data_IF_029013793393
#
_entry.id   IF_029013793393
#
_cell.length_a   1.000
_cell.length_b   1.000
_cell.length_c   1.000
_cell.angle_alpha   90.00
_cell.angle_beta   90.00
_cell.angle_gamma   90.00
#
_symmetry.space_group_name_H-M   'P 1'
#
loop_
_entity.id
_entity.type
_entity.pdbx_description
1 polymer ?
#
# COMPACT_ATOMS: atom_id res chain seq x y z
N UNK A 1 -3.49 20.39 -17.39
CA UNK A 1 -3.22 19.13 -17.19
C UNK A 1 -3.46 18.76 -15.92
N UNK A 2 -4.05 18.15 -15.31
CA UNK A 2 -4.16 17.35 -13.63
C UNK A 2 -3.11 16.79 -13.32
N UNK A 3 -2.08 17.66 -12.86
CA UNK A 3 -1.55 17.08 -12.00
C UNK A 3 -1.17 16.10 -11.24
N UNK A 4 -1.92 14.67 -11.48
CA UNK A 4 -2.27 13.65 -10.87
C UNK A 4 -1.07 12.93 -9.87
N UNK A 5 -1.02 12.44 -8.93
CA UNK A 5 0.06 12.06 -8.26
C UNK A 5 0.38 10.38 -8.62
N UNK A 6 -0.64 10.50 -9.47
CA UNK A 6 -0.29 9.05 -10.29
C UNK A 6 0.86 9.52 -11.36
N UNK A 7 0.85 10.77 -12.32
CA UNK A 7 1.97 11.13 -13.58
C UNK A 7 3.19 11.39 -12.44
N UNK A 8 2.84 12.04 -11.39
CA UNK A 8 4.04 12.65 -10.81
C UNK A 8 4.81 12.12 -9.32
N UNK A 9 4.03 10.85 -9.36
CA UNK A 9 4.72 9.98 -8.12
C UNK A 9 5.85 9.06 -8.74
N UNK A 10 6.85 9.17 -7.69
CA UNK A 10 7.84 7.92 -8.08
C UNK A 10 7.24 6.51 -8.09
N UNK A 11 7.63 5.72 -9.77
CA UNK A 11 7.56 3.94 -9.61
C UNK A 11 7.25 3.24 -8.55
N UNK A 12 8.12 3.96 -7.20
CA UNK A 12 8.31 3.35 -6.39
C UNK A 12 7.02 2.97 -5.47
N UNK A 13 6.27 4.45 -5.04
CA UNK A 13 5.02 4.62 -4.60
C UNK A 13 4.21 4.14 -5.26
N UNK A 14 3.92 3.96 -6.62
CA UNK A 14 2.58 3.50 -7.52
C UNK A 14 3.14 1.65 -6.77
N UNK A 15 4.12 1.17 -7.11
CA UNK A 15 4.07 -0.21 -6.75
C UNK A 15 3.42 -0.52 -5.34
N UNK A 16 4.00 0.41 -4.63
CA UNK A 16 3.61 0.10 -3.03
C UNK A 16 2.22 0.09 -2.74
N UNK A 17 1.83 1.39 -3.08
CA UNK A 17 0.16 1.61 -3.17
C UNK A 17 -0.64 -0.28 -3.81
N UNK A 18 -0.28 -0.33 -5.07
CA UNK A 18 -0.90 -1.27 -5.56
C UNK A 18 -0.49 -2.67 -4.94
N UNK A 19 0.84 -2.74 -4.65
CA UNK A 19 0.89 -4.34 -3.99
C UNK A 19 -0.05 -3.83 -2.44
N UNK A 20 0.06 -2.89 -1.62
CA UNK A 20 -0.85 -2.56 -0.17
C UNK A 20 -2.36 -3.25 -0.66
N UNK A 21 -3.03 -2.73 -1.65
CA UNK A 21 -4.36 -2.27 -2.07
C UNK A 21 -4.10 -3.89 -2.89
N UNK A 22 -4.09 -4.94 -3.11
CA UNK A 22 -4.12 -6.12 -3.80
C UNK A 22 -4.12 -7.12 -2.15
N UNK A 23 -2.78 -6.88 -1.82
CA UNK A 23 -2.60 -7.99 0.11
C UNK A 23 -4.19 -7.67 0.78
N UNK A 24 -4.19 -6.39 0.63
CA UNK A 24 -5.39 -6.11 1.54
C UNK A 24 -6.81 -6.73 1.32
N UNK A 25 -6.75 -6.12 -0.15
CA UNK A 25 -8.40 -7.22 -0.87
C UNK A 25 -8.16 -8.14 -0.52
N UNK A 26 -7.00 -9.02 -0.83
CA UNK A 26 -6.92 -10.45 -0.77
C UNK A 26 -7.42 -11.29 0.82
N UNK A 27 -6.88 -10.21 1.50
CA UNK A 27 -6.91 -10.76 2.61
C UNK A 27 -8.05 -10.53 3.45
N UNK A 28 -9.25 -9.49 3.06
CA UNK A 28 -10.06 -9.61 3.10
C UNK A 28 -11.27 -10.59 2.55
N UNK A 29 -10.89 -11.31 0.95
CA UNK A 29 -11.66 -11.92 0.62
C UNK A 29 -11.35 -13.38 1.40
N UNK A 30 -10.17 -13.70 1.47
CA UNK A 30 -9.92 -14.59 2.15
C UNK A 30 -10.58 -14.98 3.50
N UNK A 31 -10.44 -13.77 4.70
CA UNK A 31 -11.11 -13.99 5.82
C UNK A 31 -12.80 -14.30 5.17
N UNK A 32 -13.14 -13.32 4.61
CA UNK A 32 -14.83 -13.71 4.61
C UNK A 32 -14.91 -14.83 3.88
N UNK A 33 -14.45 -15.54 2.81
CA UNK A 33 -14.48 -17.25 2.40
C UNK A 33 -14.06 -17.93 3.62
N UNK A 34 -13.30 -17.88 4.24
CA UNK A 34 -13.01 -18.55 5.76
C UNK A 34 -13.88 -18.33 6.24
N UNK A 35 -14.29 -17.14 6.76
CA UNK A 35 -15.96 -16.77 7.60
C UNK A 35 -16.78 -18.20 6.97
N UNK A 36 -17.49 -17.76 5.77
CA UNK A 36 -18.64 -18.25 4.84
C UNK A 36 -17.85 -19.82 5.12
N UNK A 37 -16.87 -20.69 5.06
CA UNK A 37 -16.59 -21.81 5.04
C UNK A 37 -16.84 -22.52 6.54
N UNK A 38 -16.62 -21.88 7.74
CA UNK A 38 -17.00 -21.95 9.07
C UNK A 38 -14.82 -22.51 8.98
N UNK A 39 -13.96 -22.07 8.06
CA UNK A 39 -12.80 -22.31 7.90
C UNK A 39 -12.38 -21.29 9.37
N UNK A 40 -11.78 -21.86 10.81
CA UNK A 40 -10.91 -20.70 11.47
C UNK A 40 -9.50 -20.13 10.71
N UNK A 41 -8.83 -21.84 10.44
CA UNK A 41 -7.83 -21.65 9.66
C UNK A 41 -7.33 -20.89 8.61
N UNK A 42 -8.33 -20.33 8.20
CA UNK A 42 -8.74 -19.64 6.66
C UNK A 42 -8.45 -17.98 7.22
N UNK A 43 -9.34 -17.75 8.44
CA UNK A 43 -9.53 -16.67 9.08
C UNK A 43 -8.25 -16.08 9.75
N UNK A 44 -7.74 -17.36 10.13
CA UNK A 44 -6.06 -16.51 11.14
C UNK A 44 -5.41 -16.86 9.78
N UNK A 45 -4.93 -17.64 8.64
CA UNK A 45 -4.73 -17.35 7.45
C UNK A 45 -4.43 -16.03 6.87
N UNK A 46 -5.59 -15.14 7.07
CA UNK A 46 -5.70 -13.73 6.66
C UNK A 46 -5.28 -12.79 7.14
N UNK A 47 -5.14 -13.06 8.75
CA UNK A 47 -4.60 -12.10 9.36
C UNK A 47 -3.10 -11.35 9.28
N UNK A 48 -2.03 -12.41 8.43
CA UNK A 48 -0.75 -11.91 8.08
C UNK A 48 -1.25 -11.24 6.72
N UNK A 49 -1.79 -11.56 5.65
CA UNK A 49 -2.18 -10.84 4.66
C UNK A 49 -2.51 -9.48 4.70
N UNK A 50 -3.79 -9.18 5.43
CA UNK A 50 -4.00 -7.78 6.24
C UNK A 50 -3.22 -6.98 6.30
N UNK A 51 -1.95 -7.89 7.27
CA UNK A 51 -0.60 -7.01 7.84
C UNK A 51 0.23 -6.66 6.94
N UNK A 52 0.41 -7.41 6.48
CA UNK A 52 1.05 -7.21 5.38
C UNK A 52 1.14 -5.89 3.47
N UNK A 53 -0.46 -6.11 3.87
CA UNK A 53 -1.01 -5.00 3.43
C UNK A 53 -0.78 -3.61 3.69
N UNK A 54 -1.02 -3.44 4.80
CA UNK A 54 -1.32 -2.45 6.16
C UNK A 54 0.24 -2.31 6.20
N UNK A 55 1.47 -2.63 5.98
CA UNK A 55 2.66 -2.50 6.08
C UNK A 55 3.26 -2.06 4.75
N UNK A 56 2.62 -2.19 3.72
CA UNK A 56 2.95 -1.91 2.55
C UNK A 56 2.19 -0.48 2.63
N UNK A 57 1.23 -0.10 2.77
CA UNK A 57 0.33 1.16 2.86
C UNK A 57 1.31 1.95 3.99
N UNK A 58 1.57 1.97 4.85
CA UNK A 58 2.72 3.16 5.69
C UNK A 58 3.94 2.82 4.81
N UNK A 59 4.55 1.94 4.30
CA UNK A 59 5.86 2.39 3.71
C UNK A 59 5.38 3.09 2.52
N UNK A 60 4.43 3.38 1.73
CA UNK A 60 3.53 4.41 0.85
C UNK A 60 3.47 5.33 1.06
N UNK A 61 2.89 5.74 2.38
CA UNK A 61 3.01 6.92 3.13
C UNK A 61 4.43 7.81 3.27
N UNK A 62 5.25 6.89 4.07
CA UNK A 62 7.03 6.99 4.05
C UNK A 62 7.37 7.27 2.46
N UNK A 63 7.38 6.43 1.69
CA UNK A 63 8.04 7.02 0.27
C UNK A 63 7.44 8.13 -0.09
N UNK A 64 6.00 8.60 -0.13
CA UNK A 64 5.27 9.66 -0.90
C UNK A 64 5.90 10.70 0.19
N UNK A 65 6.29 10.76 1.08
CA UNK A 65 6.91 11.78 2.23
C UNK A 65 8.14 12.47 1.74
N UNK A 66 9.27 11.18 1.92
CA UNK A 66 10.78 11.48 1.45
C UNK A 66 10.70 11.99 -0.32
N UNK A 67 10.29 11.84 -0.94
CA UNK A 67 9.53 12.34 -2.07
C UNK A 67 9.46 13.65 -1.99
N UNK A 68 8.74 14.24 -1.26
CA UNK A 68 8.26 15.36 -1.17
C UNK A 68 9.25 16.35 -0.32
N UNK A 69 10.03 15.63 0.44
CA UNK A 69 11.34 15.99 0.91
C UNK A 69 12.76 16.31 0.06
N UNK A 70 12.57 14.99 -0.84
CA UNK A 70 13.96 15.56 -1.96
C UNK A 70 13.42 16.68 -2.85
N UNK A 71 12.20 16.70 -3.55
CA UNK A 71 11.95 17.80 -4.55
C UNK A 71 12.24 18.78 -3.61
N UNK A 72 11.89 19.27 -2.31
CA UNK A 72 12.18 20.90 -1.87
C UNK A 72 13.41 21.23 -1.40
N UNK A 73 14.24 20.16 -1.36
CA UNK A 73 15.75 20.09 -1.18
C UNK A 73 16.43 20.37 -2.28
N UNK A 74 15.95 19.71 -3.86
CA UNK A 74 16.87 20.18 -5.09
C UNK A 74 16.07 21.65 -5.49
N UNK A 75 15.12 22.10 -5.09
CA UNK A 75 14.48 23.47 -5.28
C UNK A 75 15.45 24.53 -4.49
N UNK A 76 16.60 24.45 -4.09
CA UNK A 76 17.04 25.13 -3.47
C UNK A 76 17.89 26.25 -3.89
N UNK A 77 17.65 27.47 -4.47
CA UNK A 77 18.02 28.20 -5.35
C UNK A 77 19.65 28.59 -4.89
N UNK A 78 20.94 28.34 -6.38
CA UNK A 78 21.88 28.67 -6.07
C UNK A 78 22.47 29.97 -5.92
#
# INVERSE_FOLDING_TARGET
MLNTPWDTGSVLYRRLLISALILTGAGIALAVAGAAADAEAAVFAAMPVIGAGLLCHIAGMVVRTRDARRRRSSAAPR
#
